data_IF_021955770201
#
_entry.id   IF_021955770201
#
_cell.length_a   1.000
_cell.length_b   1.000
_cell.length_c   1.000
_cell.angle_alpha   90.00
_cell.angle_beta   90.00
_cell.angle_gamma   90.00
#
_symmetry.space_group_name_H-M   'P 1'
#
loop_
_entity.id
_entity.type
_entity.pdbx_description
1 polymer ?
#
# COMPACT_ATOMS: atom_id res chain seq x y z
N UNK A 1 -8.48 5.26 -8.95
CA UNK A 1 -9.11 5.47 -7.51
C UNK A 1 -9.58 6.50 -8.11
N UNK A 2 -11.07 7.04 -7.47
CA UNK A 2 -11.64 8.03 -7.58
C UNK A 2 -12.35 8.39 -5.90
N UNK A 3 -11.46 9.05 -5.38
CA UNK A 3 -11.40 9.38 -4.08
C UNK A 3 -11.20 10.92 -3.76
N UNK A 4 -11.77 11.98 -2.85
CA UNK A 4 -11.31 13.47 -2.85
C UNK A 4 -10.06 13.31 -2.25
N UNK A 5 -9.14 14.45 -2.72
CA UNK A 5 -8.20 14.71 -2.28
C UNK A 5 -7.97 14.34 -0.83
N UNK A 6 -7.11 13.99 -0.34
CA UNK A 6 -6.50 13.71 1.10
C UNK A 6 -5.89 12.63 1.48
N UNK A 7 -5.41 12.44 2.59
CA UNK A 7 -4.72 11.34 3.20
C UNK A 7 -5.69 10.01 3.97
N UNK A 8 -5.58 8.84 3.49
CA UNK A 8 -6.64 7.80 3.90
C UNK A 8 -5.43 7.08 4.60
N UNK A 9 -5.62 6.31 5.57
CA UNK A 9 -5.17 5.47 6.30
C UNK A 9 -5.89 3.95 6.37
N UNK A 10 -4.95 3.10 6.90
CA UNK A 10 -5.52 1.40 6.66
C UNK A 10 -4.33 0.82 7.60
N UNK A 11 -5.44 0.68 8.58
CA UNK A 11 -4.54 -0.82 9.66
C UNK A 11 -4.51 -2.00 9.05
N UNK A 12 -3.52 -2.48 8.88
CA UNK A 12 -3.21 -4.03 8.50
C UNK A 12 -2.83 -4.44 9.53
N UNK A 13 -3.21 -5.81 9.60
CA UNK A 13 -2.67 -6.75 11.08
C UNK A 13 -2.34 -7.93 10.06
N UNK A 14 -0.62 -7.98 10.17
CA UNK A 14 0.19 -8.65 9.45
C UNK A 14 0.38 -9.66 10.36
N UNK A 15 1.30 -10.85 9.57
CA UNK A 15 2.04 -11.95 10.00
C UNK A 15 2.44 -11.84 11.18
N UNK A 16 3.23 -10.50 10.87
CA UNK A 16 4.33 -9.98 12.19
C UNK A 16 4.08 -8.92 12.82
N UNK A 17 3.06 -9.18 13.14
CA UNK A 17 2.39 -7.37 14.05
C UNK A 17 1.36 -6.59 12.95
N UNK A 18 1.17 -6.17 13.47
CA UNK A 18 0.56 -4.23 12.76
C UNK A 18 1.20 -3.67 11.82
N UNK A 19 0.54 -2.58 10.83
CA UNK A 19 1.05 -1.80 10.28
C UNK A 19 0.14 -1.00 9.70
N UNK A 20 0.18 0.33 9.35
CA UNK A 20 -0.51 1.34 8.86
C UNK A 20 -0.11 1.81 7.68
N UNK A 21 -1.01 1.20 6.37
CA UNK A 21 -0.19 2.45 5.41
C UNK A 21 -1.44 3.89 5.08
N UNK A 22 -0.46 4.49 4.50
CA UNK A 22 -1.20 6.01 4.27
C UNK A 22 -1.02 6.11 2.61
N UNK A 23 -2.21 6.44 2.60
CA UNK A 23 -2.74 6.34 1.07
C UNK A 23 -2.78 7.89 0.57
N UNK A 24 -1.86 9.20 -0.42
CA UNK A 24 -1.99 10.28 -0.42
C UNK A 24 -2.93 10.53 -1.52
N UNK A 25 -4.10 11.30 -1.79
CA UNK A 25 -4.67 11.17 -2.93
C UNK A 25 -4.60 13.00 -3.34
N UNK A 26 -4.40 12.76 -4.98
CA UNK A 26 -4.38 14.49 -5.15
C UNK A 26 -4.66 14.74 -6.80
N UNK A 27 -5.78 15.46 -6.80
CA UNK A 27 -6.24 15.36 -8.45
C UNK A 27 -7.14 14.10 -8.91
N UNK A 28 -7.83 13.25 -7.60
CA UNK A 28 -8.35 11.99 -7.95
C UNK A 28 -7.07 11.14 -8.39
N UNK A 29 -6.10 11.56 -8.34
CA UNK A 29 -4.45 9.92 -8.46
C UNK A 29 -4.43 9.81 -7.42
N UNK A 30 -3.90 8.77 -7.01
CA UNK A 30 -2.63 8.58 -5.92
C UNK A 30 -1.57 8.99 -6.44
N UNK A 31 -1.31 9.91 -5.32
CA UNK A 31 0.25 10.66 -5.41
C UNK A 31 1.46 10.18 -4.36
N UNK A 32 1.07 9.18 -3.39
CA UNK A 32 2.09 8.87 -2.58
C UNK A 32 1.83 7.86 -1.81
N UNK A 33 2.53 7.10 -1.20
CA UNK A 33 2.10 5.57 -0.84
C UNK A 33 3.35 5.76 0.39
N UNK A 34 2.82 5.35 1.71
CA UNK A 34 3.91 5.17 2.79
C UNK A 34 3.28 4.44 3.61
N UNK A 35 4.25 4.06 4.49
CA UNK A 35 4.29 2.74 5.87
C UNK A 35 4.49 3.85 7.22
N UNK A 36 3.25 4.54 7.79
CA UNK A 36 3.09 5.46 8.52
C UNK A 36 3.76 4.80 10.34
N UNK A 37 3.81 3.54 10.53
CA UNK A 37 3.89 2.52 11.81
C UNK A 37 3.72 1.46 11.27
N UNK A 38 4.88 0.88 12.06
CA UNK A 38 4.99 -0.70 12.10
C UNK A 38 5.40 -1.30 10.93
N UNK A 39 6.60 0.15 10.38
CA UNK A 39 7.21 -0.92 9.29
C UNK A 39 8.46 -1.86 9.65
N UNK A 40 8.43 -2.12 11.30
CA UNK A 40 9.97 -3.22 11.67
C UNK A 40 9.08 -4.65 11.56
N UNK A 41 7.41 -4.72 11.32
CA UNK A 41 6.48 -6.19 11.35
C UNK A 41 6.52 -6.47 9.89
N UNK A 42 7.09 -5.63 8.88
CA UNK A 42 6.69 -6.44 6.97
C UNK A 42 7.93 -6.96 6.63
N UNK A 43 7.60 -7.96 6.26
CA UNK A 43 8.97 -8.70 5.59
C UNK A 43 9.35 -8.17 4.38
N UNK A 44 8.76 -7.37 3.89
CA UNK A 44 9.44 -6.74 2.36
C UNK A 44 10.37 -6.12 2.94
N UNK A 45 11.51 -5.81 2.26
CA UNK A 45 12.69 -4.65 2.05
C UNK A 45 12.79 -3.47 1.57
N UNK A 46 13.15 -2.12 1.53
CA UNK A 46 12.92 -1.50 1.22
C UNK A 46 12.70 -1.19 -0.70
N UNK A 47 13.64 -2.14 -1.21
CA UNK A 47 13.33 -2.14 -2.30
C UNK A 47 12.20 -2.54 -3.12
N UNK A 48 11.34 -3.45 -2.30
CA UNK A 48 10.63 -4.33 -2.59
C UNK A 48 9.16 -3.46 -2.47
N UNK A 49 9.29 -2.63 -1.30
CA UNK A 49 7.89 -1.60 -0.94
C UNK A 49 7.69 -0.65 -1.95
N UNK A 50 9.10 -0.10 -2.38
CA UNK A 50 9.43 0.67 -3.40
C UNK A 50 8.67 0.39 -4.95
N UNK A 51 9.06 -0.98 -5.10
CA UNK A 51 8.42 -1.56 -6.49
C UNK A 51 7.30 -1.67 -6.70
N UNK A 52 6.73 -2.39 -5.36
CA UNK A 52 5.15 -2.79 -5.45
C UNK A 52 4.69 -0.85 -5.18
N UNK A 53 4.95 -0.11 -4.24
CA UNK A 53 4.38 1.13 -4.26
C UNK A 53 4.60 1.98 -5.91
N UNK A 54 5.66 1.82 -6.25
CA UNK A 54 6.06 2.37 -8.07
C UNK A 54 4.69 1.79 -8.90
N UNK A 55 4.45 0.48 -9.31
CA UNK A 55 3.47 0.17 -9.57
C UNK A 55 2.14 0.72 -9.22
N UNK A 56 1.47 0.55 -8.29
CA UNK A 56 0.61 1.45 -7.80
C UNK A 56 0.67 2.34 -8.22
N UNK A 57 1.28 3.54 -8.37
CA UNK A 57 1.02 5.02 -8.06
C UNK A 57 1.51 4.72 -9.66
N UNK A 58 2.27 4.07 -10.45
CA UNK A 58 1.93 4.76 -11.81
C UNK A 58 1.19 3.71 -12.73
N UNK A 59 0.23 3.00 -12.32
CA UNK A 59 -0.67 2.14 -13.19
C UNK A 59 -1.85 2.53 -12.24
N UNK A 60 -2.05 3.56 -10.97
CA UNK A 60 -2.99 4.16 -10.76
C UNK A 60 -4.11 2.93 -10.53
N UNK A 61 -3.31 1.92 -10.06
CA UNK A 61 -4.26 0.48 -10.53
C UNK A 61 -4.28 -0.04 -8.55
N UNK A 62 -5.41 -0.69 -8.07
CA UNK A 62 -5.09 -1.28 -6.71
C UNK A 62 -4.75 -3.09 -6.88
N UNK A 63 -4.86 -3.07 -8.11
CA UNK A 63 -5.11 -4.57 -8.76
C UNK A 63 -3.60 -5.30 -9.25
N UNK A 64 -2.75 -4.43 -8.78
CA UNK A 64 -1.32 -5.18 -9.19
C UNK A 64 -0.82 -6.78 -8.88
N UNK A 65 -0.05 -7.27 -9.22
CA UNK A 65 0.68 -8.45 -8.83
C UNK A 65 1.44 -8.63 -7.95
N UNK A 66 1.37 -9.20 -6.97
CA UNK A 66 2.12 -9.48 -5.70
C UNK A 66 3.76 -9.78 -6.15
N UNK A 67 5.00 -8.58 -5.62
CA UNK A 67 6.25 -8.78 -5.72
C UNK A 67 7.23 -10.13 -4.94
N UNK A 68 7.95 -10.24 -6.37
CA UNK A 68 8.08 -11.79 -5.80
C UNK A 68 9.49 -12.04 -4.57
N UNK A 69 9.19 -12.74 -3.67
CA UNK A 69 10.00 -12.81 -2.71
C UNK A 69 8.90 -12.03 -1.36
N UNK A 70 7.80 -11.21 -2.05
CA UNK A 70 7.67 -10.53 -0.82
C UNK A 70 5.93 -10.44 -0.67
N UNK A 71 5.17 -12.19 -0.95
CA UNK A 71 3.76 -12.29 -1.59
C UNK A 71 2.73 -12.25 -0.13
N UNK A 72 3.26 -12.17 1.12
CA UNK A 72 2.65 -12.23 2.18
C UNK A 72 2.22 -10.79 2.42
N UNK A 73 2.90 -9.53 2.55
CA UNK A 73 2.92 -8.36 2.21
C UNK A 73 2.42 -8.10 1.02
N UNK A 74 2.82 -8.04 -0.18
CA UNK A 74 2.09 -7.84 -1.10
C UNK A 74 0.22 -7.88 -1.26
N UNK A 75 0.13 -8.85 -0.64
CA UNK A 75 -1.48 -9.27 -0.63
C UNK A 75 -2.28 -8.43 0.53
N UNK A 76 -1.64 -8.38 1.46
CA UNK A 76 -1.95 -7.52 2.50
C UNK A 76 -1.99 -5.93 2.55
N UNK A 77 -0.83 -5.36 1.79
CA UNK A 77 -1.29 -4.16 0.84
C UNK A 77 -2.34 -3.71 0.10
N UNK A 78 -2.53 -4.92 -0.85
CA UNK A 78 -3.40 -4.96 -1.92
C UNK A 78 -4.43 -5.23 -1.49
N UNK A 79 -4.54 -5.90 -0.04
CA UNK A 79 -6.46 -5.92 0.50
C UNK A 79 -6.39 -4.48 0.84
N UNK A 80 -5.27 -3.85 1.85
CA UNK A 80 -5.51 -2.67 2.28
C UNK A 80 -6.64 -1.45 1.05
N UNK A 81 -5.19 -1.34 0.14
CA UNK A 81 -5.76 -0.48 -1.16
C UNK A 81 -7.27 -0.76 -1.20
N UNK A 82 -7.67 -1.87 -1.21
CA UNK A 82 -8.76 -2.11 -1.73
C UNK A 82 -9.95 -1.90 -0.79
N UNK A 83 -9.20 -1.96 0.40
CA UNK A 83 -10.35 -1.37 1.59
C UNK A 83 -10.24 0.32 1.48
N UNK A 84 -9.26 1.06 1.28
CA UNK A 84 -9.25 2.43 0.95
C UNK A 84 -10.16 3.05 -0.09
N UNK A 85 -10.12 2.45 -1.62
CA UNK A 85 -10.46 2.63 -2.80
C UNK A 85 -11.62 2.14 -3.16
N UNK A 86 -12.61 1.35 -2.34
CA UNK A 86 -13.55 0.50 -2.77
C UNK A 86 -14.53 1.43 -3.18
#
# INVERSE_FOLDING_TARGET
>A
PKKPDGQYDQLIKGNHGEYTLRATVEGGKITNLEIVSGRENMFMDDDQLKAFFDEVINGQNVEVDAISGATLDSNNLLDALKAIFK
#
